data_IF_959208301972
#
_entry.id   IF_959208301972
#
_cell.length_a   1.000
_cell.length_b   1.000
_cell.length_c   1.000
_cell.angle_alpha   90.00
_cell.angle_beta   90.00
_cell.angle_gamma   90.00
#
_symmetry.space_group_name_H-M   'P 1'
#
loop_
_entity.id
_entity.type
_entity.pdbx_description
1 polymer ?
#
# COMPACT_ATOMS: atom_id res chain seq x y z
N UNK A 1 36.29 3.52 -20.93
CA UNK A 1 36.47 4.92 -20.57
C UNK A 1 35.17 5.15 -21.11
N UNK A 2 34.83 6.24 -20.15
CA UNK A 2 33.62 6.92 -20.35
C UNK A 2 33.70 7.78 -21.33
N UNK A 3 32.41 7.56 -22.22
CA UNK A 3 32.01 8.43 -23.01
C UNK A 3 31.56 9.62 -22.60
N UNK A 4 32.27 11.17 -23.05
CA UNK A 4 31.33 12.46 -22.55
C UNK A 4 30.56 12.80 -23.50
N UNK A 5 29.38 13.06 -23.04
CA UNK A 5 28.04 13.19 -24.01
C UNK A 5 27.94 15.01 -23.45
N UNK A 6 28.06 15.75 -25.03
CA UNK A 6 27.40 17.18 -24.46
C UNK A 6 25.96 17.22 -23.68
N UNK A 7 26.26 17.79 -22.46
CA UNK A 7 24.76 17.99 -21.72
C UNK A 7 23.37 18.98 -22.37
N UNK A 8 23.87 19.34 -23.27
CA UNK A 8 22.66 19.94 -24.17
C UNK A 8 22.28 19.05 -25.50
N UNK A 9 22.86 17.63 -25.51
CA UNK A 9 22.50 17.55 -26.32
C UNK A 9 21.40 16.55 -26.46
N UNK A 10 20.77 16.61 -27.65
CA UNK A 10 19.35 15.99 -28.04
C UNK A 10 19.73 14.52 -27.59
N UNK A 11 20.68 13.75 -27.95
CA UNK A 11 21.13 12.59 -27.10
C UNK A 11 20.92 11.89 -26.01
N UNK A 12 21.96 13.22 -25.63
CA UNK A 12 22.08 13.03 -23.86
C UNK A 12 20.34 12.99 -23.53
N UNK A 13 19.59 13.93 -23.94
CA UNK A 13 17.94 13.99 -23.16
C UNK A 13 17.26 12.54 -23.86
N UNK A 14 17.42 12.03 -24.44
CA UNK A 14 16.57 10.52 -25.36
C UNK A 14 17.54 9.12 -24.16
N UNK A 15 18.78 9.08 -24.16
CA UNK A 15 19.45 8.55 -23.00
C UNK A 15 18.62 8.53 -21.60
N UNK A 16 18.31 9.77 -21.06
CA UNK A 16 17.75 9.98 -19.87
C UNK A 16 16.49 10.05 -19.67
N UNK A 17 15.73 10.25 -20.91
CA UNK A 17 14.15 9.70 -20.84
C UNK A 17 14.09 8.19 -20.63
N UNK A 18 14.85 7.48 -21.21
CA UNK A 18 14.81 6.12 -21.74
C UNK A 18 15.17 5.22 -20.09
N UNK A 19 16.53 5.87 -19.40
CA UNK A 19 16.47 5.63 -17.89
C UNK A 19 15.82 6.25 -17.09
N UNK A 20 14.75 6.90 -17.06
CA UNK A 20 13.83 7.30 -16.15
C UNK A 20 12.46 6.47 -16.45
N UNK A 21 12.07 6.35 -17.75
CA UNK A 21 11.07 5.32 -17.59
C UNK A 21 11.35 3.65 -17.32
N UNK A 22 12.66 3.46 -17.27
CA UNK A 22 13.42 2.47 -16.67
C UNK A 22 13.27 2.33 -15.37
N UNK A 23 13.61 3.54 -14.52
CA UNK A 23 13.14 3.77 -13.01
C UNK A 23 12.03 3.51 -12.56
N UNK A 24 10.83 4.37 -13.55
CA UNK A 24 9.73 4.90 -12.81
C UNK A 24 9.04 3.15 -13.19
N UNK A 25 9.19 2.31 -14.47
CA UNK A 25 8.75 1.05 -14.71
C UNK A 25 9.18 0.12 -13.24
N UNK A 26 10.36 0.02 -12.94
CA UNK A 26 11.04 -0.74 -11.38
C UNK A 26 10.17 -0.26 -10.51
N UNK A 27 10.02 0.78 -9.96
CA UNK A 27 9.61 1.76 -8.67
C UNK A 27 8.13 1.10 -8.78
N UNK A 28 7.36 1.44 -10.13
CA UNK A 28 5.91 1.15 -10.37
C UNK A 28 6.11 -0.39 -9.83
N UNK A 29 6.66 -1.11 -10.60
CA UNK A 29 6.48 -3.17 -10.29
C UNK A 29 7.07 -2.94 -8.87
N UNK A 30 7.21 -3.18 -7.95
CA UNK A 30 7.55 -2.57 -6.28
C UNK A 30 6.32 -2.28 -5.69
N UNK A 31 5.94 -0.81 -6.19
CA UNK A 31 4.92 -0.31 -5.55
C UNK A 31 3.83 -1.69 -5.27
N UNK A 32 3.42 -2.07 -6.80
CA UNK A 32 2.74 -2.64 -7.00
C UNK A 32 2.44 -4.26 -6.33
N UNK A 33 3.74 -4.93 -6.76
CA UNK A 33 4.21 -6.23 -6.08
C UNK A 33 3.77 -6.12 -4.45
N UNK A 34 4.30 -4.83 -4.03
CA UNK A 34 4.20 -3.90 -2.42
C UNK A 34 2.90 -4.46 -1.91
N UNK A 35 1.53 -3.74 -2.87
CA UNK A 35 0.32 -3.58 -2.90
C UNK A 35 -0.32 -5.14 -2.68
N UNK A 36 0.06 -5.48 -3.95
CA UNK A 36 -0.30 -7.17 -3.73
C UNK A 36 -0.49 -7.52 -2.55
N UNK A 37 0.81 -8.10 -2.29
CA UNK A 37 1.64 -8.08 -1.08
C UNK A 37 0.89 -7.81 0.29
N UNK A 38 0.56 -6.70 0.27
CA UNK A 38 -0.72 -6.08 1.24
C UNK A 38 -1.94 -6.57 1.12
N UNK A 39 -2.30 -7.17 0.05
CA UNK A 39 -3.79 -8.03 0.25
C UNK A 39 -3.91 -9.02 0.53
N UNK A 40 -2.25 -9.80 0.55
CA UNK A 40 -2.91 -10.99 1.24
C UNK A 40 -3.14 -10.50 3.06
N UNK A 41 -3.76 -9.86 3.34
CA UNK A 41 -4.17 -8.75 4.34
C UNK A 41 -4.34 -9.65 5.90
N UNK A 42 -3.66 -9.24 6.43
CA UNK A 42 -3.69 -9.64 7.93
C UNK A 42 -5.12 -9.40 8.59
N UNK A 43 -6.24 -8.66 7.84
CA UNK A 43 -7.71 -8.87 8.11
C UNK A 43 -8.38 -10.47 7.37
N UNK A 44 -7.62 -10.45 6.77
CA UNK A 44 -8.38 -12.36 6.21
C UNK A 44 -8.03 -13.23 7.67
N UNK A 45 -6.76 -12.90 8.48
CA UNK A 45 -6.13 -14.39 9.78
C UNK A 45 -7.02 -13.34 10.46
N UNK A 46 -8.26 -12.82 10.30
CA UNK A 46 -8.71 -12.66 12.01
C UNK A 46 -10.33 -12.99 11.82
N UNK A 47 -10.06 -14.10 12.13
CA UNK A 47 -11.65 -14.97 12.15
C UNK A 47 -13.14 -14.03 12.49
N UNK A 48 -13.82 -14.09 11.43
CA UNK A 48 -15.09 -13.11 11.80
C UNK A 48 -14.94 -12.48 10.70
N UNK A 49 -13.81 -11.72 10.58
CA UNK A 49 -13.97 -10.50 9.30
C UNK A 49 -13.89 -11.18 7.46
N UNK A 50 -15.15 -11.10 7.31
CA UNK A 50 -15.54 -11.06 6.11
C UNK A 50 -14.95 -10.20 4.95
N UNK A 51 -14.75 -10.65 3.67
CA UNK A 51 -14.16 -9.76 2.03
C UNK A 51 -14.52 -8.47 2.01
N UNK A 52 -16.32 -8.52 2.14
CA UNK A 52 -16.98 -7.05 2.25
C UNK A 52 -16.70 -6.23 3.39
N UNK A 53 -16.58 -6.98 4.62
CA UNK A 53 -15.60 -6.24 6.08
C UNK A 53 -14.24 -5.46 5.45
N UNK A 54 -13.44 -6.41 4.96
CA UNK A 54 -12.28 -5.54 4.30
C UNK A 54 -12.52 -4.41 3.01
N UNK A 55 -13.40 -4.78 2.02
CA UNK A 55 -13.28 -3.88 0.78
C UNK A 55 -13.93 -2.64 1.83
N UNK A 56 -14.51 -2.12 2.69
CA UNK A 56 -15.16 -1.61 3.16
C UNK A 56 -14.03 -0.60 4.07
N UNK A 57 -13.04 -1.46 4.71
CA UNK A 57 -12.27 -0.75 5.02
C UNK A 57 -10.93 -0.15 4.37
N UNK A 58 -10.58 -0.76 3.68
CA UNK A 58 -9.81 -0.70 2.44
C UNK A 58 -10.33 0.38 1.96
N UNK A 59 -11.41 0.50 1.85
CA UNK A 59 -12.10 1.84 0.84
C UNK A 59 -12.13 3.10 1.37
N UNK A 60 -12.36 2.94 2.59
CA UNK A 60 -12.25 4.23 3.82
C UNK A 60 -10.79 4.62 3.87
N UNK A 61 -10.17 3.22 4.59
CA UNK A 61 -8.57 3.95 4.89
C UNK A 61 -7.87 3.88 4.24
N UNK A 62 -7.71 3.35 2.68
CA UNK A 62 -6.89 2.88 2.04
C UNK A 62 -5.29 1.69 2.32
N UNK A 63 -5.14 1.82 3.06
CA UNK A 63 -4.11 1.11 3.69
C UNK A 63 -4.15 0.41 4.87
N UNK A 64 -3.75 -0.76 5.58
CA UNK A 64 -4.00 -1.11 6.20
C UNK A 64 -2.95 -0.96 7.48
N UNK A 65 -2.20 -0.23 7.33
CA UNK A 65 -1.26 0.69 7.87
C UNK A 65 -1.80 1.81 8.62
N UNK A 66 -2.69 2.18 8.02
CA UNK A 66 -3.98 3.54 8.73
C UNK A 66 -4.70 2.76 9.23
N UNK A 67 -5.45 1.87 8.83
CA UNK A 67 -6.54 0.90 10.10
C UNK A 67 -5.74 0.46 11.52
N UNK A 68 -4.24 0.37 11.30
CA UNK A 68 -3.76 -0.43 12.46
C UNK A 68 -3.74 0.99 13.51
N UNK A 69 -3.37 2.49 12.92
CA UNK A 69 -3.42 3.77 13.45
C UNK A 69 -4.26 4.45 13.61
N UNK A 70 -5.86 3.99 13.01
CA UNK A 70 -6.83 4.44 13.46
C UNK A 70 -7.63 4.48 14.67
N UNK A 71 -8.11 5.41 14.97
CA UNK A 71 -9.07 5.35 16.44
C UNK A 71 -9.93 4.25 16.64
N UNK A 72 -10.56 3.31 17.63
CA UNK A 72 -11.30 2.35 17.51
C UNK A 72 -12.77 2.99 16.87
N UNK A 73 -12.97 4.22 17.54
CA UNK A 73 -14.03 4.81 16.73
C UNK A 73 -14.53 5.23 15.63
N UNK A 74 -13.08 5.51 14.75
CA UNK A 74 -13.30 5.80 13.21
C UNK A 74 -13.47 4.19 12.66
N UNK A 75 -13.08 3.21 13.36
CA UNK A 75 -13.42 1.64 13.00
C UNK A 75 -14.58 1.00 13.29
N UNK A 76 -15.13 1.76 14.23
CA UNK A 76 -16.57 1.11 14.72
C UNK A 76 -17.54 2.16 13.59
N UNK A 77 -17.47 3.02 12.96
CA UNK A 77 -18.42 4.19 12.26
C UNK A 77 -18.49 3.11 11.07
N UNK A 78 -17.85 2.65 10.57
CA UNK A 78 -17.48 1.97 8.98
C UNK A 78 -17.93 0.17 9.23
N UNK A 79 -17.70 -0.39 10.48
CA UNK A 79 -18.10 -1.52 10.28
C UNK A 79 -19.17 -2.30 11.79
N UNK A 80 -18.89 -1.39 12.47
CA UNK A 80 -19.72 -1.53 13.57
C UNK A 80 -18.86 -1.70 14.40
N UNK A 81 -19.60 -1.99 16.20
CA UNK A 81 -18.95 -2.00 17.63
C UNK A 81 -18.38 -3.56 17.42
N UNK A 82 -19.21 -4.75 17.46
CA UNK A 82 -18.72 -5.71 17.24
C UNK A 82 -17.06 -6.47 16.55
N UNK A 83 -17.44 -5.86 14.91
CA UNK A 83 -16.08 -6.42 14.61
C UNK A 83 -14.88 -5.00 14.36
N UNK A 84 -15.33 -4.29 14.83
CA UNK A 84 -14.37 -3.03 15.09
C UNK A 84 -13.37 -3.09 16.52
N UNK A 85 -14.44 -4.02 17.77
CA UNK A 85 -13.28 -4.07 18.77
C UNK A 85 -12.07 -5.75 18.37
N UNK A 86 -13.05 -6.91 17.57
CA UNK A 86 -12.16 -8.21 16.68
C UNK A 86 -10.54 -7.34 16.31
N UNK A 87 -10.87 -6.27 15.24
CA UNK A 87 -9.91 -5.75 15.05
C UNK A 87 -9.02 -5.09 15.51
N UNK A 88 -9.28 -4.34 16.74
CA UNK A 88 -8.80 -3.49 17.77
C UNK A 88 -7.99 -4.66 18.35
N UNK A 89 -8.59 -5.68 18.97
CA UNK A 89 -7.96 -6.67 19.91
C UNK A 89 -6.55 -7.04 19.46
N UNK A 90 -7.12 -7.86 18.01
CA UNK A 90 -6.25 -8.55 17.15
C UNK A 90 -4.91 -7.34 16.87
N UNK A 91 -4.83 -6.21 16.82
CA UNK A 91 -3.44 -5.48 16.69
C UNK A 91 -2.83 -4.96 18.02
N UNK A 92 -4.08 -4.95 19.32
CA UNK A 92 -3.06 -4.81 20.80
C UNK A 92 -2.26 -6.41 20.91
N UNK A 93 -2.67 -7.86 20.48
CA UNK A 93 -2.11 -8.57 21.20
C UNK A 93 -0.87 -8.86 20.40
N UNK A 94 -0.42 -8.17 18.93
CA UNK A 94 0.66 -8.35 18.09
C UNK A 94 1.26 -7.48 18.31
N UNK A 95 1.31 -6.53 19.31
CA UNK A 95 2.21 -5.39 19.80
C UNK A 95 2.75 -5.51 20.63
#
# INVERSE_FOLDING_TARGET
>A
VPLYIDKNSETLKLIQHLRDEAHRFGITFHRQKRSKSQLTSELDTIKGIGTETKKKLLSHFKSIKRIKEAEQQEVEEVIGKAKAKLISDHFKEKA
#
